data_IF_299221640069
#
_entry.id   IF_299221640069
#
_cell.length_a   1.000
_cell.length_b   1.000
_cell.length_c   1.000
_cell.angle_alpha   90.00
_cell.angle_beta   90.00
_cell.angle_gamma   90.00
#
_symmetry.space_group_name_H-M   'P 1'
#
loop_
_entity.id
_entity.type
_entity.pdbx_description
1 polymer ?
#
# COMPACT_ATOMS: atom_id res chain seq x y z
N UNK A 1 24.68 -25.41 41.79
CA UNK A 1 23.54 -24.60 41.53
C UNK A 1 23.86 -24.37 40.11
N UNK A 2 23.93 -25.32 38.95
CA UNK A 2 23.84 -24.91 37.57
C UNK A 2 22.85 -25.64 36.47
N UNK A 3 22.28 -26.14 37.32
CA UNK A 3 21.45 -27.61 36.97
C UNK A 3 20.14 -26.91 36.59
N UNK A 4 19.53 -26.34 37.28
CA UNK A 4 18.39 -25.95 37.65
C UNK A 4 17.88 -24.46 36.58
N UNK A 5 18.84 -23.95 36.42
CA UNK A 5 18.67 -22.38 34.84
C UNK A 5 18.36 -23.15 33.87
N UNK A 6 19.45 -24.14 33.25
CA UNK A 6 18.96 -24.57 32.09
C UNK A 6 17.66 -25.15 31.56
N UNK A 7 17.02 -25.85 32.83
CA UNK A 7 15.54 -25.90 32.65
C UNK A 7 14.33 -25.06 31.99
N UNK A 8 14.87 -24.08 32.87
CA UNK A 8 13.62 -22.74 32.90
C UNK A 8 14.04 -22.18 31.62
N UNK A 9 15.40 -22.09 31.12
CA UNK A 9 15.20 -20.96 29.70
C UNK A 9 14.69 -21.61 28.68
N UNK A 10 14.98 -23.33 28.78
CA UNK A 10 14.47 -24.45 27.67
C UNK A 10 13.14 -24.37 27.36
N UNK A 11 12.39 -24.20 28.74
CA UNK A 11 10.66 -23.83 28.87
C UNK A 11 10.55 -22.57 28.28
N UNK A 12 11.39 -21.42 28.17
CA UNK A 12 11.30 -19.94 28.18
C UNK A 12 11.25 -19.88 26.55
N UNK A 13 12.17 -20.81 25.72
CA UNK A 13 12.23 -20.62 24.56
C UNK A 13 11.55 -21.49 23.91
N UNK A 14 10.47 -22.83 24.22
CA UNK A 14 9.70 -23.32 23.97
C UNK A 14 8.87 -22.36 23.50
N UNK A 15 8.28 -21.48 24.53
CA UNK A 15 7.22 -20.81 24.71
C UNK A 15 7.38 -19.72 23.75
N UNK A 16 8.11 -18.67 23.35
CA UNK A 16 8.28 -18.19 22.48
C UNK A 16 8.16 -18.64 21.09
N UNK A 17 8.00 -19.58 21.04
CA UNK A 17 7.79 -20.25 19.58
C UNK A 17 6.18 -20.41 19.24
N UNK A 18 5.60 -20.66 20.58
CA UNK A 18 3.98 -21.11 20.30
C UNK A 18 3.18 -19.47 20.90
N UNK A 19 4.13 -18.20 20.51
CA UNK A 19 3.58 -16.63 20.32
C UNK A 19 3.55 -16.42 18.80
N UNK A 20 2.58 -17.04 18.41
CA UNK A 20 1.86 -16.64 17.09
C UNK A 20 2.01 -16.20 15.74
N UNK A 21 3.34 -16.74 15.12
CA UNK A 21 2.94 -16.75 13.70
C UNK A 21 1.69 -16.47 12.97
N UNK A 22 1.04 -15.31 12.82
CA UNK A 22 0.08 -15.28 12.58
C UNK A 22 -0.18 -15.34 11.40
N UNK A 23 -0.20 -16.81 10.34
CA UNK A 23 -0.24 -16.92 9.25
C UNK A 23 -1.41 -16.47 8.55
N UNK A 24 -1.23 -15.03 8.09
CA UNK A 24 -2.45 -14.64 7.11
C UNK A 24 -2.57 -15.40 5.85
N UNK A 25 -3.51 -16.89 5.84
CA UNK A 25 -3.29 -16.98 4.89
C UNK A 25 -4.45 -16.53 3.40
N UNK A 26 -3.97 -15.76 2.37
CA UNK A 26 -4.88 -15.11 1.46
C UNK A 26 -5.53 -16.38 0.89
N UNK A 27 -6.93 -16.03 0.72
CA UNK A 27 -8.46 -17.10 0.38
C UNK A 27 -7.91 -16.71 -0.83
N UNK A 28 -7.24 -17.61 -1.91
CA UNK A 28 -6.99 -17.41 -3.41
C UNK A 28 -7.48 -18.72 -4.03
N UNK A 29 -7.95 -19.67 -3.74
CA UNK A 29 -8.18 -20.95 -4.13
C UNK A 29 -9.30 -21.78 -3.87
N UNK A 30 -10.65 -21.69 -4.23
CA UNK A 30 -11.31 -22.33 -3.99
C UNK A 30 -11.72 -23.20 -4.79
N UNK A 31 -12.17 -24.74 -3.78
CA UNK A 31 -12.46 -26.01 -4.41
C UNK A 31 -11.21 -26.78 -4.79
N UNK A 32 -11.35 -27.69 -5.41
CA UNK A 32 -10.11 -28.72 -5.69
C UNK A 32 -8.88 -28.58 -6.93
N UNK A 33 -8.51 -27.22 -6.93
CA UNK A 33 -8.21 -26.75 -7.92
C UNK A 33 -6.62 -26.96 -7.48
N UNK A 34 -6.21 -27.70 -8.50
CA UNK A 34 -4.59 -28.47 -8.38
C UNK A 34 -3.70 -27.24 -9.13
N UNK A 35 -2.78 -26.00 -8.35
CA UNK A 35 -1.55 -25.41 -8.74
C UNK A 35 -0.55 -26.49 -9.22
N UNK A 36 -0.34 -26.42 -10.21
CA UNK A 36 1.23 -26.80 -10.96
C UNK A 36 2.14 -25.84 -10.32
N UNK A 37 3.08 -26.29 -9.55
CA UNK A 37 5.01 -25.85 -9.79
C UNK A 37 6.26 -26.64 -10.21
N UNK A 38 7.27 -25.57 -10.16
CA UNK A 38 8.24 -25.96 -9.93
C UNK A 38 9.47 -26.33 -8.87
N UNK A 39 10.03 -26.75 -8.29
CA UNK A 39 10.98 -26.51 -7.00
C UNK A 39 12.43 -26.79 -7.82
N UNK A 40 13.34 -25.77 -8.00
CA UNK A 40 14.39 -25.76 -8.28
C UNK A 40 15.44 -25.37 -7.22
N UNK A 41 16.22 -26.35 -6.82
CA UNK A 41 17.28 -26.44 -5.86
C UNK A 41 16.91 -25.75 -4.96
N UNK A 42 15.58 -26.01 -4.00
CA UNK A 42 14.88 -25.47 -2.95
C UNK A 42 13.94 -24.33 -3.31
N UNK A 43 14.24 -23.57 -4.08
CA UNK A 43 13.03 -21.92 -4.67
C UNK A 43 12.07 -22.43 -4.89
N UNK A 44 11.27 -22.01 -5.27
CA UNK A 44 9.30 -21.91 -5.48
C UNK A 44 10.03 -20.80 -7.13
N UNK A 45 9.38 -21.44 -8.20
CA UNK A 45 9.65 -21.08 -9.54
C UNK A 45 8.34 -20.44 -9.93
N UNK A 46 8.18 -19.47 -10.09
CA UNK A 46 7.25 -18.68 -10.65
C UNK A 46 6.92 -18.55 -12.36
N UNK A 47 6.46 -19.08 -13.23
CA UNK A 47 6.93 -19.30 -14.76
C UNK A 47 5.30 -18.68 -15.15
N UNK A 48 5.14 -17.40 -15.97
CA UNK A 48 4.10 -16.89 -16.91
C UNK A 48 3.07 -18.11 -17.40
N UNK A 49 3.68 -19.97 -17.66
CA UNK A 49 3.31 -21.05 -18.37
C UNK A 49 2.35 -21.03 -16.80
N UNK A 50 2.46 -21.35 -15.20
CA UNK A 50 1.69 -22.07 -15.05
C UNK A 50 0.38 -21.30 -15.12
N UNK A 51 -0.29 -22.55 -15.21
CA UNK A 51 -2.16 -22.17 -15.06
C UNK A 51 -2.89 -23.03 -13.74
N UNK A 52 -3.40 -22.32 -13.01
CA UNK A 52 -4.11 -20.88 -13.57
C UNK A 52 -3.14 -19.70 -13.16
N UNK A 53 -3.30 -19.17 -13.86
CA UNK A 53 -2.28 -17.86 -13.25
C UNK A 53 -2.53 -17.23 -11.81
N UNK A 54 -1.16 -17.90 -11.15
CA UNK A 54 -1.27 -17.34 -9.90
C UNK A 54 -1.82 -15.89 -9.00
N UNK A 55 -1.75 -14.87 -10.28
CA UNK A 55 -2.19 -13.85 -9.42
C UNK A 55 -3.87 -13.74 -10.18
N UNK A 56 -4.18 -14.66 -10.99
CA UNK A 56 -5.92 -14.23 -11.41
C UNK A 56 -6.37 -14.05 -10.02
N UNK A 57 -7.48 -13.17 -10.09
CA UNK A 57 -8.58 -13.06 -9.29
C UNK A 57 -8.26 -12.07 -7.84
N UNK A 58 -7.06 -11.63 -7.85
CA UNK A 58 -6.38 -10.93 -7.00
C UNK A 58 -7.01 -9.31 -7.43
N UNK A 59 -8.05 -9.29 -6.18
CA UNK A 59 -8.69 -7.58 -5.89
C UNK A 59 -7.98 -6.76 -6.33
N UNK A 60 -8.58 -5.45 -7.24
CA UNK A 60 -7.41 -4.59 -7.43
C UNK A 60 -5.75 -5.38 -7.97
N UNK A 61 -5.99 -6.02 -8.95
CA UNK A 61 -4.88 -6.56 -9.36
C UNK A 61 -3.76 -5.52 -10.52
N UNK A 62 -4.02 -4.52 -10.09
CA UNK A 62 -3.74 -3.12 -11.25
C UNK A 62 -3.30 -1.96 -9.74
N UNK A 63 -2.73 -2.65 -8.86
CA UNK A 63 -2.40 -2.39 -7.55
C UNK A 63 -1.88 -3.39 -6.76
N UNK A 64 -0.70 -3.49 -7.42
CA UNK A 64 0.22 -4.67 -7.15
C UNK A 64 1.54 -4.11 -6.18
N UNK A 65 2.28 -5.08 -5.47
CA UNK A 65 3.40 -4.25 -4.88
C UNK A 65 4.36 -4.09 -5.42
N UNK A 66 5.04 -2.64 -5.68
CA UNK A 66 5.67 -1.90 -6.28
C UNK A 66 5.40 -1.46 -7.39
N UNK A 67 4.23 -1.29 -8.05
CA UNK A 67 3.26 -0.94 -8.66
C UNK A 67 3.44 0.65 -8.52
N UNK A 68 3.31 1.98 -9.59
CA UNK A 68 3.60 3.30 -9.37
C UNK A 68 2.34 3.91 -9.44
N UNK A 69 2.37 4.99 -9.23
CA UNK A 69 0.80 5.66 -8.99
C UNK A 69 1.15 6.95 -8.73
N UNK A 70 0.34 7.62 -9.33
CA UNK A 70 -0.05 9.04 -9.03
C UNK A 70 -1.25 9.41 -9.18
N UNK A 71 -1.49 10.37 -8.09
CA UNK A 71 -2.77 10.70 -7.68
C UNK A 71 -2.80 12.69 -7.70
N UNK A 72 -4.13 12.91 -8.14
CA UNK A 72 -4.75 13.77 -9.28
C UNK A 72 -5.91 14.32 -8.25
N UNK A 73 -5.45 15.65 -7.60
CA UNK A 73 -7.12 16.00 -6.90
C UNK A 73 -7.97 16.57 -7.81
N UNK A 74 -8.92 15.79 -7.56
CA UNK A 74 -10.43 16.57 -8.78
C UNK A 74 -10.41 17.85 -9.13
N UNK A 75 -10.53 18.57 -7.69
CA UNK A 75 -10.92 19.86 -7.47
C UNK A 75 -9.76 21.02 -8.01
N UNK A 76 -8.47 20.53 -7.53
CA UNK A 76 -7.35 21.73 -8.02
C UNK A 76 -6.69 21.41 -9.26
N UNK A 77 -7.24 20.33 -9.63
CA UNK A 77 -6.54 19.74 -11.03
C UNK A 77 -4.75 19.30 -10.77
N UNK A 78 -4.51 19.00 -9.98
CA UNK A 78 -3.19 18.99 -9.80
C UNK A 78 -2.70 18.11 -8.53
N UNK A 79 -1.70 17.21 -9.40
CA UNK A 79 -0.63 15.97 -8.45
C UNK A 79 -0.08 16.20 -7.04
N UNK A 80 -0.32 15.45 -6.59
CA UNK A 80 -0.06 14.96 -4.67
C UNK A 80 1.92 14.67 -5.08
N UNK A 81 2.72 16.05 -4.88
CA UNK A 81 4.16 15.95 -4.68
C UNK A 81 4.86 15.86 -3.18
N UNK A 82 5.22 14.41 -2.74
CA UNK A 82 6.45 14.36 -1.79
C UNK A 82 7.72 15.55 -2.69
N UNK A 83 7.63 16.51 -2.19
CA UNK A 83 8.95 17.55 -1.39
C UNK A 83 9.92 17.10 -1.73
N UNK A 84 11.02 17.40 -2.42
CA UNK A 84 12.09 16.89 -2.76
C UNK A 84 12.50 15.07 -2.27
N UNK A 85 11.45 14.75 -2.96
CA UNK A 85 11.46 13.55 -3.79
C UNK A 85 11.15 12.18 -2.20
N UNK A 86 11.25 12.92 -0.95
CA UNK A 86 11.05 12.82 0.26
C UNK A 86 11.61 12.91 1.01
N UNK A 87 10.88 12.69 2.30
CA UNK A 87 12.08 13.40 3.68
C UNK A 87 11.27 14.43 4.21
N UNK A 88 10.09 15.48 3.40
CA UNK A 88 9.97 16.24 3.93
C UNK A 88 8.46 16.58 3.98
N UNK A 89 7.70 17.25 3.29
CA UNK A 89 6.14 17.64 3.75
C UNK A 89 5.59 17.46 2.14
N UNK A 90 4.66 17.12 2.37
CA UNK A 90 3.76 16.81 0.35
C UNK A 90 2.51 17.70 0.57
N UNK A 91 2.92 18.08 -0.77
CA UNK A 91 1.73 19.42 -1.40
C UNK A 91 1.30 18.54 -2.67
N UNK A 92 0.29 19.55 -2.69
CA UNK A 92 -1.14 19.01 -3.73
C UNK A 92 -0.69 20.29 -4.87
N UNK A 93 0.05 20.36 -5.29
CA UNK A 93 1.05 21.98 -6.71
C UNK A 93 1.51 21.46 -7.32
N UNK A 94 1.89 20.25 -8.37
CA UNK A 94 2.28 20.42 -9.45
C UNK A 94 0.80 20.09 -10.70
N UNK A 95 1.25 20.73 -11.72
CA UNK A 95 0.43 20.40 -12.95
C UNK A 95 0.73 19.33 -13.96
N UNK A 96 1.74 19.03 -13.53
CA UNK A 96 2.54 18.00 -14.60
C UNK A 96 3.16 17.14 -13.57
N UNK A 97 2.99 15.73 -13.76
CA UNK A 97 3.53 14.73 -12.99
C UNK A 97 5.15 14.03 -13.29
N UNK A 98 6.17 13.98 -12.57
CA UNK A 98 6.99 13.38 -12.37
C UNK A 98 7.72 12.57 -11.59
N UNK A 99 8.75 12.61 -11.11
CA UNK A 99 9.24 11.82 -10.09
C UNK A 99 8.96 11.96 -8.80
N UNK A 100 8.72 13.64 -8.41
CA UNK A 100 8.25 13.32 -7.42
C UNK A 100 6.87 13.08 -6.87
N UNK A 101 6.04 13.17 -7.88
CA UNK A 101 4.37 12.80 -7.78
C UNK A 101 4.45 11.70 -7.86
N UNK A 102 5.33 10.44 -8.26
CA UNK A 102 4.94 8.99 -8.44
C UNK A 102 5.30 8.58 -6.91
N UNK A 103 4.53 7.22 -6.61
CA UNK A 103 4.90 6.63 -5.36
C UNK A 103 4.39 5.59 -5.69
N UNK A 104 5.37 4.80 -5.37
CA UNK A 104 5.62 2.54 -5.16
C UNK A 104 4.70 2.58 -4.44
N UNK A 105 3.49 1.39 -4.72
CA UNK A 105 2.56 0.85 -4.00
C UNK A 105 3.55 0.04 -2.75
N UNK A 106 2.92 -0.20 -1.40
CA UNK A 106 2.88 -1.73 -1.02
C UNK A 106 1.56 -2.02 -0.51
N UNK A 107 1.06 -3.00 -0.62
CA UNK A 107 -0.06 -3.57 -0.77
C UNK A 107 -0.20 -4.46 0.55
N UNK A 108 -0.83 -3.82 1.72
CA UNK A 108 -1.20 -4.40 3.06
C UNK A 108 -2.02 -5.54 2.78
N UNK A 109 -3.25 -5.18 2.19
CA UNK A 109 -4.38 -5.98 2.50
C UNK A 109 -5.31 -5.89 0.62
N UNK A 110 -6.17 -5.91 0.63
CA UNK A 110 -7.11 -6.08 -0.75
C UNK A 110 -7.62 -4.17 -0.68
N UNK A 111 -7.70 -4.15 0.66
CA UNK A 111 -7.95 -2.20 0.79
C UNK A 111 -7.08 -1.41 0.91
N UNK A 112 -6.04 -1.89 2.02
CA UNK A 112 -4.78 -0.95 2.52
C UNK A 112 -3.58 -1.27 1.91
N UNK A 113 -3.17 0.16 2.03
CA UNK A 113 -1.88 0.36 1.35
C UNK A 113 -0.82 1.61 1.78
N UNK A 114 0.10 1.38 1.43
CA UNK A 114 0.96 2.12 1.83
C UNK A 114 1.53 3.01 0.39
N UNK A 115 2.03 4.27 0.70
CA UNK A 115 2.60 5.16 -0.33
C UNK A 115 4.13 5.22 -0.32
N UNK A 116 5.09 5.13 -0.79
CA UNK A 116 6.39 4.74 -0.96
C UNK A 116 6.83 5.74 -2.14
N UNK A 117 7.34 6.84 -1.49
CA UNK A 117 8.52 8.33 -2.51
C UNK A 117 9.17 7.30 -3.05
N UNK A 118 10.19 8.26 -3.67
CA UNK A 118 11.22 7.75 -4.80
C UNK A 118 12.43 7.72 -4.42
N UNK A 119 12.51 8.71 -3.18
CA UNK A 119 13.74 8.36 -1.84
C UNK A 119 13.14 7.01 -0.88
N UNK A 120 12.12 6.69 -0.93
CA UNK A 120 12.16 5.53 -0.35
C UNK A 120 11.38 5.66 1.31
N UNK A 121 10.86 6.81 1.69
CA UNK A 121 10.04 7.39 2.85
C UNK A 121 9.05 6.85 2.68
N UNK A 122 8.01 6.53 3.64
CA UNK A 122 6.47 6.41 3.35
C UNK A 122 5.56 7.66 3.84
N UNK A 123 4.88 7.69 3.40
CA UNK A 123 3.70 8.65 3.74
C UNK A 123 2.92 8.64 4.55
N UNK A 124 2.87 9.32 5.41
CA UNK A 124 1.89 9.85 7.07
C UNK A 124 1.37 11.12 7.27
N UNK A 125 0.03 11.13 7.13
CA UNK A 125 -0.81 12.18 7.04
C UNK A 125 -1.82 12.09 8.28
N UNK A 126 -1.99 13.35 9.11
CA UNK A 126 -3.12 13.77 9.70
C UNK A 126 -3.95 15.07 9.82
N UNK A 127 -4.47 15.62 10.64
CA UNK A 127 -5.51 16.94 10.37
C UNK A 127 -4.47 18.02 9.88
N UNK A 128 -3.70 18.36 10.69
CA UNK A 128 -2.43 19.22 9.99
C UNK A 128 -1.82 19.06 8.83
N UNK A 129 -1.46 17.88 8.44
CA UNK A 129 -1.01 17.53 6.98
C UNK A 129 -0.53 16.51 6.54
N UNK A 130 0.43 16.53 5.85
CA UNK A 130 1.06 15.43 5.07
C UNK A 130 2.62 15.29 4.95
N UNK A 131 3.02 14.12 5.20
CA UNK A 131 4.80 13.99 5.04
C UNK A 131 5.25 12.78 5.03
N UNK A 132 6.46 13.07 4.49
CA UNK A 132 6.68 11.80 3.65
C UNK A 132 8.40 11.01 4.15
N UNK A 133 8.38 11.41 5.62
CA UNK A 133 9.75 11.15 6.42
C UNK A 133 9.83 9.87 7.01
N UNK A 134 8.79 9.18 7.07
CA UNK A 134 8.75 7.50 7.88
C UNK A 134 9.80 6.71 6.75
N UNK A 135 11.01 6.39 7.24
CA UNK A 135 11.41 5.21 6.85
C UNK A 135 11.46 3.73 7.20
N UNK A 136 10.03 3.60 7.37
CA UNK A 136 9.66 2.21 7.90
C UNK A 136 8.18 2.34 7.89
N UNK A 137 7.45 1.70 7.66
CA UNK A 137 5.76 1.77 7.30
C UNK A 137 5.32 1.12 9.03
N UNK A 138 4.78 1.91 9.31
CA UNK A 138 3.52 2.01 10.51
C UNK A 138 1.98 1.94 10.13
N UNK A 139 1.30 1.38 11.18
CA UNK A 139 -0.05 1.71 11.02
C UNK A 139 -0.31 2.96 10.73
N UNK A 140 0.42 4.48 10.59
CA UNK A 140 0.04 5.63 10.25
C UNK A 140 0.50 5.86 8.98
N UNK A 141 0.89 5.00 8.45
CA UNK A 141 1.91 4.98 6.97
C UNK A 141 0.49 4.53 6.20
N UNK A 142 -0.42 3.11 7.02
CA UNK A 142 -1.46 2.56 6.27
C UNK A 142 -2.76 3.67 5.75
N UNK A 143 -3.05 3.42 4.47
CA UNK A 143 -4.42 4.13 4.14
C UNK A 143 -5.35 3.13 3.97
N UNK A 144 -6.16 3.15 4.17
CA UNK A 144 -7.93 2.38 3.48
C UNK A 144 -7.84 2.99 2.04
N UNK A 145 -7.60 2.12 0.90
CA UNK A 145 -8.13 3.10 -0.65
C UNK A 145 -8.93 2.49 -1.03
N UNK A 146 -10.22 3.77 -0.81
CA UNK A 146 -11.68 3.23 -1.33
C UNK A 146 -11.66 3.34 -3.18
N UNK A 147 -12.10 2.58 -3.79
CA UNK A 147 -11.50 3.06 -5.41
C UNK A 147 -12.92 2.71 -5.96
N UNK A 148 -13.06 3.48 -7.00
CA UNK A 148 -14.65 3.60 -8.08
C UNK A 148 -13.94 3.92 -9.30
N UNK A 149 -13.91 3.12 -10.54
CA UNK A 149 -13.14 3.61 -11.78
C UNK A 149 -11.58 3.90 -11.48
N UNK A 150 -11.32 4.90 -11.68
CA UNK A 150 -10.17 5.82 -11.97
C UNK A 150 -9.98 6.56 -10.52
N UNK A 151 -11.31 6.28 -9.89
CA UNK A 151 -11.25 7.46 -8.30
C UNK A 151 -11.08 6.95 -7.35
N UNK A 152 -10.12 7.29 -6.48
CA UNK A 152 -10.00 6.83 -5.04
C UNK A 152 -10.65 8.17 -3.90
N UNK A 153 -10.95 7.80 -2.82
CA UNK A 153 -10.91 8.40 -1.33
C UNK A 153 -9.89 7.61 -0.61
N UNK A 154 -8.91 7.88 -0.36
CA UNK A 154 -8.02 7.60 0.83
C UNK A 154 -8.10 7.69 2.40
N UNK A 155 -8.07 6.83 3.49
CA UNK A 155 -8.65 6.79 4.69
C UNK A 155 -8.13 6.93 5.85
N UNK A 156 -7.88 7.36 6.74
CA UNK A 156 -6.35 6.35 7.85
C UNK A 156 -7.71 5.66 8.33
N UNK A 157 -6.51 4.70 9.46
CA UNK A 157 -6.96 4.22 10.77
C UNK A 157 -8.12 4.53 11.49
N UNK A 158 -7.87 6.00 11.53
CA UNK A 158 -8.40 6.46 12.61
C UNK A 158 -9.89 7.06 12.19
N UNK A 159 -10.53 6.50 10.61
CA UNK A 159 -11.15 7.13 9.85
C UNK A 159 -11.65 7.86 9.48
N UNK A 160 -10.78 9.27 9.59
CA UNK A 160 -10.34 10.73 8.62
C UNK A 160 -10.16 10.42 7.68
N UNK A 161 -10.86 11.36 6.26
CA UNK A 161 -10.67 10.69 4.68
C UNK A 161 -9.66 12.06 4.20
N UNK A 162 -8.65 11.93 3.74
CA UNK A 162 -7.95 12.59 3.09
C UNK A 162 -8.28 13.62 2.16
N UNK A 163 -7.95 14.99 1.94
CA UNK A 163 -8.53 16.34 1.92
C UNK A 163 -7.79 16.96 0.98
N UNK A 164 -7.42 17.23 -0.21
CA UNK A 164 -6.62 18.44 -0.94
C UNK A 164 -7.23 19.87 -0.98
N UNK A 165 -6.91 20.42 0.30
CA UNK A 165 -7.57 22.14 0.14
C UNK A 165 -7.39 23.16 -1.13
N UNK A 166 -7.57 24.68 -0.98
CA UNK A 166 -7.41 25.29 -1.74
C UNK A 166 -5.74 26.09 -2.03
N UNK A 167 -5.16 25.38 -0.34
CA UNK A 167 -3.73 26.09 0.08
C UNK A 167 -3.06 25.30 -0.82
N UNK A 168 -3.27 23.93 -1.24
CA UNK A 168 -2.37 23.11 -2.25
C UNK A 168 -1.78 21.95 -1.06
N UNK A 169 -2.07 22.24 0.13
CA UNK A 169 -2.12 21.51 1.43
C UNK A 169 -2.74 20.08 1.29
N UNK A 170 -1.81 18.91 1.52
CA UNK A 170 -2.74 17.72 1.85
C UNK A 170 -3.24 17.27 3.24
N UNK A 171 -4.39 17.60 3.58
CA UNK A 171 -4.84 17.24 5.16
C UNK A 171 -5.39 15.66 5.22
N UNK A 172 -5.76 15.34 6.24
CA UNK A 172 -6.68 14.02 7.18
C UNK A 172 -7.81 14.40 7.67
N UNK A 173 -8.70 15.31 8.09
CA UNK A 173 -9.32 15.72 8.61
C UNK A 173 -11.25 16.53 7.53
N UNK A 174 -11.13 15.70 6.04
CA UNK A 174 -11.96 15.70 5.86
C UNK A 174 -13.68 15.47 6.20
N UNK A 175 -14.55 16.30 6.10
CA UNK A 175 -16.07 15.88 7.39
C UNK A 175 -16.23 14.75 7.18
N UNK A 176 -16.55 13.87 7.30
CA UNK A 176 -17.87 12.27 6.76
C UNK A 176 -16.88 11.83 5.84
N UNK A 177 -17.78 10.99 5.47
CA UNK A 177 -17.75 10.18 4.34
C UNK A 177 -18.25 10.50 2.87
N UNK A 178 -16.67 11.27 1.94
CA UNK A 178 -16.77 11.86 0.95
C UNK A 178 -18.10 11.15 -0.30
N UNK A 179 -18.87 11.74 -1.02
CA UNK A 179 -19.19 11.20 -2.16
C UNK A 179 -18.56 10.94 -3.25
N UNK A 180 -18.85 10.35 -4.25
CA UNK A 180 -18.05 10.71 -5.71
C UNK A 180 -18.21 11.39 -6.00
N UNK A 181 -18.82 12.30 -6.38
CA UNK A 181 -18.71 13.96 -6.48
C UNK A 181 -17.40 14.43 -6.60
N UNK A 182 -17.31 15.53 -7.53
CA UNK A 182 -16.19 16.23 -7.37
C UNK A 182 -15.95 16.60 -6.08
N UNK A 183 -15.41 16.59 -5.30
CA UNK A 183 -14.91 17.21 -3.88
C UNK A 183 -13.38 17.04 -3.93
N UNK A 184 -13.33 17.89 -2.68
CA UNK A 184 -11.93 17.77 -2.17
C UNK A 184 -10.99 16.97 -1.76
N UNK A 185 -11.59 15.67 -1.31
CA UNK A 185 -11.19 14.16 -0.81
C UNK A 185 -11.17 13.48 -1.81
N UNK A 186 -11.56 13.52 -3.18
CA UNK A 186 -11.77 12.67 -4.47
C UNK A 186 -10.81 13.00 -5.18
N UNK A 187 -9.52 12.01 -5.15
CA UNK A 187 -7.92 11.82 -6.12
C UNK A 187 -8.62 10.64 -7.73
N UNK A 188 -8.40 11.31 -8.61
CA UNK A 188 -7.89 10.55 -9.30
C UNK A 188 -6.79 9.47 -9.47
N UNK A 189 -6.56 8.71 -9.58
CA UNK A 189 -5.55 7.68 -9.56
C UNK A 189 -5.32 6.59 -10.18
N UNK A 190 -3.70 7.63 -11.35
CA UNK A 190 -3.53 6.79 -11.95
C UNK A 190 -1.88 5.80 -11.76
N UNK A 191 -2.43 4.61 -12.78
CA UNK A 191 -1.53 2.94 -12.41
C UNK A 191 -1.06 3.38 -13.63
N UNK A 192 0.89 3.38 -13.38
CA UNK A 192 1.63 3.06 -14.51
C UNK A 192 1.66 1.39 -14.60
N UNK A 193 0.76 1.41 -15.97
CA UNK A 193 0.80 -0.06 -16.64
C UNK A 193 2.69 -0.34 -17.05
N UNK A 194 3.49 -0.75 -16.59
CA UNK A 194 4.50 -1.34 -17.43
C UNK A 194 3.70 -2.11 -18.49
N UNK A 195 4.33 -2.42 -19.57
CA UNK A 195 3.85 -3.24 -20.65
C UNK A 195 4.08 -5.00 -20.74
N UNK A 196 2.92 -5.31 -20.26
CA UNK A 196 3.67 -6.93 -20.01
C UNK A 196 3.12 -7.43 -20.91
N UNK A 197 4.14 -7.65 -21.32
CA UNK A 197 4.81 -9.03 -22.33
C UNK A 197 4.50 -10.79 -21.64
N UNK A 198 5.08 -10.44 -20.14
CA UNK A 198 5.25 -10.84 -19.38
C UNK A 198 3.36 -11.93 -18.65
N UNK A 199 2.34 -11.11 -18.65
CA UNK A 199 1.07 -11.33 -17.84
C UNK A 199 0.17 -12.41 -18.72
N UNK A 200 0.67 -13.17 -19.46
CA UNK A 200 -0.32 -14.22 -20.04
C UNK A 200 0.72 -15.69 -19.38
#
# INVERSE_FOLDING_TARGET
MELVFTKWVSAFLLCCCLISSKAFSVEGILGDDKVRGVNLGGWLVIEGWIKPSLFQGIPNGDMLDGDQVQLRSVTLQKFVSAENGGGTGVAVNRDVASSWETFRLWRVSASEFQFRTVLGQFLTCDALGCSATAQSPRNSETFFVERKDNRVHLKLQTGAYLQAMITNQLTADYPGKPGWDDNAATFEMIVWKTSSLARN
#
